data_IF_544321681329
#
_entry.id   IF_544321681329
#
_cell.length_a   1.000
_cell.length_b   1.000
_cell.length_c   1.000
_cell.angle_alpha   90.00
_cell.angle_beta   90.00
_cell.angle_gamma   90.00
#
_symmetry.space_group_name_H-M   'P 1'
#
loop_
_entity.id
_entity.type
_entity.pdbx_description
1 polymer ?
#
# COMPACT_ATOMS: atom_id res chain seq x y z
N UNK A 1 74.09 10.88 -24.50
CA UNK A 1 72.99 11.33 -24.89
C UNK A 1 71.48 11.57 -24.45
N UNK A 2 71.30 12.97 -24.00
CA UNK A 2 69.83 12.95 -23.70
C UNK A 2 69.12 13.09 -24.58
N UNK A 3 68.92 11.90 -24.73
CA UNK A 3 66.93 11.92 -25.66
C UNK A 3 65.82 13.18 -25.38
N UNK A 4 65.73 13.84 -26.26
CA UNK A 4 64.88 15.01 -25.46
C UNK A 4 63.68 14.75 -25.93
N UNK A 5 62.56 14.32 -24.93
CA UNK A 5 61.26 13.87 -24.89
C UNK A 5 60.37 14.87 -26.16
N UNK A 6 60.19 14.49 -26.93
CA UNK A 6 59.46 15.63 -28.59
C UNK A 6 58.18 16.56 -27.63
N UNK A 7 58.09 17.54 -28.12
CA UNK A 7 56.77 18.36 -28.04
C UNK A 7 56.08 17.59 -28.41
N UNK A 8 55.53 17.26 -29.34
CA UNK A 8 54.23 16.37 -29.72
C UNK A 8 53.88 14.89 -29.02
N UNK A 9 54.68 14.56 -28.13
CA UNK A 9 54.58 13.32 -27.60
C UNK A 9 53.84 13.78 -26.11
N UNK A 10 54.59 14.76 -25.69
CA UNK A 10 54.25 15.47 -24.33
C UNK A 10 52.51 16.16 -24.93
N UNK A 11 52.46 16.82 -25.78
CA UNK A 11 50.67 17.15 -26.13
C UNK A 11 50.38 16.26 -26.35
N UNK A 12 50.54 14.93 -26.96
CA UNK A 12 49.93 13.81 -27.00
C UNK A 12 49.07 13.57 -25.77
N UNK A 13 49.92 13.46 -25.07
CA UNK A 13 49.94 12.78 -23.59
C UNK A 13 49.08 13.66 -22.73
N UNK A 14 49.26 15.12 -22.88
CA UNK A 14 48.24 15.82 -22.29
C UNK A 14 46.63 15.70 -22.17
N UNK A 15 46.70 15.81 -23.98
CA UNK A 15 45.79 15.60 -24.52
C UNK A 15 44.81 14.45 -23.94
N UNK A 16 45.32 13.11 -24.49
CA UNK A 16 45.14 11.91 -23.54
C UNK A 16 45.02 12.02 -21.87
N UNK A 17 45.48 12.31 -21.06
CA UNK A 17 44.83 12.51 -20.01
C UNK A 17 43.38 13.76 -19.77
N UNK A 18 43.48 14.85 -20.61
CA UNK A 18 42.33 15.37 -20.08
C UNK A 18 41.38 14.51 -20.65
N UNK A 19 41.18 13.69 -21.98
CA UNK A 19 40.08 12.51 -22.10
C UNK A 19 39.16 11.87 -21.28
N UNK A 20 40.59 11.28 -20.79
CA UNK A 20 40.34 10.10 -19.47
C UNK A 20 39.37 10.67 -18.42
N UNK A 21 40.16 11.90 -18.20
CA UNK A 21 39.55 13.11 -16.91
C UNK A 21 37.83 13.30 -17.06
N UNK A 22 38.12 13.91 -17.91
CA UNK A 22 36.06 14.11 -19.12
C UNK A 22 36.01 12.71 -19.31
N UNK A 23 35.77 11.83 -19.28
CA UNK A 23 35.45 10.33 -19.54
C UNK A 23 35.15 9.74 -17.95
N UNK A 24 35.67 9.91 -16.87
CA UNK A 24 36.09 9.96 -15.64
C UNK A 24 34.55 10.62 -15.26
N UNK A 25 34.66 11.91 -15.29
CA UNK A 25 33.58 12.89 -14.68
C UNK A 25 32.08 12.35 -15.63
N UNK A 26 32.10 12.04 -16.83
CA UNK A 26 30.88 11.59 -17.47
C UNK A 26 30.34 10.51 -16.69
N UNK A 27 30.91 9.63 -16.40
CA UNK A 27 31.07 8.51 -16.00
C UNK A 27 30.34 8.63 -14.49
N UNK A 28 30.64 8.94 -13.90
CA UNK A 28 30.84 9.47 -12.19
C UNK A 28 29.34 10.22 -12.13
N UNK A 29 29.23 10.98 -13.22
CA UNK A 29 27.54 11.86 -13.26
C UNK A 29 26.67 10.86 -13.66
N UNK A 30 26.81 10.38 -14.39
CA UNK A 30 26.12 9.51 -14.60
C UNK A 30 25.38 8.02 -13.87
N UNK A 31 26.22 7.97 -13.41
CA UNK A 31 26.23 6.96 -11.55
C UNK A 31 25.27 7.74 -10.62
N UNK A 32 25.80 9.32 -10.40
CA UNK A 32 25.32 9.70 -9.22
C UNK A 32 23.74 10.25 -9.72
N UNK A 33 23.51 10.26 -10.96
CA UNK A 33 22.56 10.45 -11.33
C UNK A 33 21.61 9.09 -11.08
N UNK A 34 21.65 8.23 -11.61
CA UNK A 34 21.07 6.92 -11.73
C UNK A 34 21.07 6.58 -10.32
N UNK A 35 21.75 6.45 -8.95
CA UNK A 35 21.53 6.92 -7.82
C UNK A 35 20.91 7.87 -7.37
N UNK A 36 20.56 8.75 -7.47
CA UNK A 36 20.04 10.03 -6.72
C UNK A 36 18.18 9.60 -7.64
N UNK A 37 17.92 8.88 -8.63
CA UNK A 37 16.75 8.55 -9.54
C UNK A 37 16.03 7.63 -8.89
N UNK A 38 17.33 6.81 -8.03
CA UNK A 38 16.60 5.50 -7.67
C UNK A 38 16.43 5.74 -5.98
N UNK A 39 17.03 6.53 -5.50
CA UNK A 39 16.79 7.05 -4.04
C UNK A 39 15.61 8.15 -4.07
N UNK A 40 15.07 8.57 -5.07
CA UNK A 40 13.69 9.52 -5.08
C UNK A 40 12.76 8.68 -5.36
N UNK A 41 12.91 7.70 -6.31
CA UNK A 41 11.83 6.69 -6.54
C UNK A 41 11.42 5.82 -5.23
N UNK A 42 12.31 5.50 -4.10
CA UNK A 42 12.14 4.49 -3.28
C UNK A 42 11.51 5.39 -2.15
N UNK A 43 11.87 6.70 -2.29
CA UNK A 43 11.21 7.79 -1.28
C UNK A 43 10.08 7.97 -1.44
N UNK A 44 9.67 7.96 -2.90
CA UNK A 44 7.97 8.28 -3.45
C UNK A 44 7.14 7.08 -3.25
N UNK A 45 7.60 6.12 -3.65
CA UNK A 45 7.16 4.65 -2.62
C UNK A 45 6.87 4.77 -1.37
N UNK A 46 7.68 5.17 -0.48
CA UNK A 46 8.01 4.95 0.98
C UNK A 46 6.28 5.92 1.54
N UNK A 47 6.90 7.55 1.32
CA UNK A 47 5.54 8.41 1.20
C UNK A 47 3.86 7.59 0.83
N UNK A 48 3.98 6.78 -0.48
CA UNK A 48 2.65 6.58 -0.82
C UNK A 48 1.85 5.52 -0.15
N UNK A 49 3.19 4.70 0.13
CA UNK A 49 2.86 3.63 1.46
C UNK A 49 2.05 4.18 2.37
N UNK A 50 3.04 5.37 3.34
CA UNK A 50 2.49 5.89 4.47
C UNK A 50 1.12 5.97 4.48
N UNK A 51 0.73 7.37 3.02
CA UNK A 51 -0.75 7.78 2.96
C UNK A 51 -1.42 6.26 2.67
N UNK A 52 -1.42 5.41 1.82
CA UNK A 52 -2.29 4.42 2.13
C UNK A 52 -2.62 4.08 3.38
N UNK A 53 -1.75 3.57 3.77
CA UNK A 53 -1.73 3.41 5.54
C UNK A 53 -2.54 4.10 6.29
N UNK A 54 -2.50 5.65 6.54
CA UNK A 54 -2.84 6.43 7.49
C UNK A 54 -4.74 5.95 6.24
N UNK A 55 -5.00 6.27 5.25
CA UNK A 55 -6.50 5.93 4.63
C UNK A 55 -6.93 4.70 5.16
N UNK A 56 -6.32 3.26 5.21
CA UNK A 56 -6.30 2.29 5.51
C UNK A 56 -6.80 2.64 7.41
N UNK A 57 -6.34 3.18 7.73
CA UNK A 57 -6.25 3.04 9.54
C UNK A 57 -7.87 4.08 9.74
N UNK A 58 -7.99 5.39 9.10
CA UNK A 58 -9.22 6.14 8.79
C UNK A 58 -10.03 5.11 8.45
N UNK A 59 -10.22 4.55 7.59
CA UNK A 59 -11.10 3.84 7.33
C UNK A 59 -11.57 2.46 7.99
N UNK A 60 -10.59 2.19 8.32
CA UNK A 60 -11.11 1.06 9.79
C UNK A 60 -11.72 1.55 11.13
N UNK A 61 -11.01 2.77 11.51
CA UNK A 61 -11.63 3.32 12.51
C UNK A 61 -12.97 3.70 12.83
N UNK A 62 -13.62 4.63 10.87
CA UNK A 62 -14.84 4.58 10.75
C UNK A 62 -16.26 3.12 10.30
N UNK A 63 -15.10 2.32 9.88
CA UNK A 63 -16.06 0.93 10.01
C UNK A 63 -16.23 0.25 12.15
N UNK A 64 -15.21 0.69 12.45
CA UNK A 64 -15.26 0.45 13.92
C UNK A 64 -16.26 1.27 14.49
N UNK A 65 -16.41 2.42 13.83
CA UNK A 65 -17.70 3.29 14.60
C UNK A 65 -18.66 3.24 14.25
N UNK A 66 -19.38 2.40 13.27
CA UNK A 66 -20.37 2.07 12.54
C UNK A 66 -20.50 1.00 13.22
N UNK A 67 -19.84 0.06 13.97
CA UNK A 67 -20.08 -1.70 14.78
C UNK A 67 -20.14 -1.11 16.28
N UNK A 68 -19.92 -0.27 16.82
CA UNK A 68 -20.08 0.22 17.60
C UNK A 68 -21.67 0.84 18.07
N UNK A 69 -21.94 1.71 17.21
CA UNK A 69 -23.22 2.17 16.63
C UNK A 69 -24.29 1.08 16.52
N UNK A 70 -23.95 0.32 15.97
CA UNK A 70 -24.96 -0.77 15.82
C UNK A 70 -25.06 -1.96 17.14
N UNK A 71 -24.04 -1.91 18.00
CA UNK A 71 -23.92 -2.91 19.18
C UNK A 71 -24.70 -2.02 20.16
N UNK A 72 -24.88 -0.52 19.90
CA UNK A 72 -25.10 0.39 21.11
C UNK A 72 -26.61 0.61 21.19
N UNK A 73 -26.90 0.42 19.80
CA UNK A 73 -28.40 0.90 19.27
C UNK A 73 -29.51 -0.19 19.28
N UNK A 74 -28.57 -1.75 18.89
CA UNK A 74 -29.30 -2.96 18.11
C UNK A 74 -30.17 -1.98 16.90
N UNK A 75 -30.32 -1.44 16.29
CA UNK A 75 -30.74 -0.85 15.21
C UNK A 75 -30.49 -1.67 13.77
N UNK A 76 -31.91 -1.58 13.07
CA UNK A 76 -31.54 -2.27 11.49
C UNK A 76 -30.79 -1.20 10.70
N UNK A 77 -30.92 -0.26 11.19
CA UNK A 77 -30.28 1.27 9.96
C UNK A 77 -28.88 1.66 10.55
N UNK A 78 -28.81 1.12 11.73
CA UNK A 78 -27.12 1.27 11.56
C UNK A 78 -26.58 -0.14 11.13
N UNK A 79 -26.52 -1.29 11.36
CA UNK A 79 -26.46 -2.55 10.15
C UNK A 79 -26.53 -2.42 8.87
N UNK A 80 -27.32 -1.30 8.26
CA UNK A 80 -27.36 -1.11 7.18
C UNK A 80 -26.30 0.12 6.58
N UNK A 81 -26.07 1.08 7.52
CA UNK A 81 -25.03 1.89 7.32
C UNK A 81 -23.66 1.35 7.19
N UNK A 82 -23.80 0.03 8.39
CA UNK A 82 -21.83 -0.66 8.24
C UNK A 82 -21.82 -1.06 7.20
N UNK A 83 -23.14 -1.52 6.46
CA UNK A 83 -22.68 -2.66 5.07
C UNK A 83 -22.50 -1.55 3.91
N UNK A 84 -23.26 -0.50 4.27
CA UNK A 84 -22.90 0.38 2.90
C UNK A 84 -21.59 1.33 2.82
N UNK A 85 -21.06 1.01 4.20
CA UNK A 85 -20.17 1.89 4.85
C UNK A 85 -18.87 0.45 3.69
N UNK A 86 -18.95 -0.21 4.26
CA UNK A 86 -17.98 -1.73 3.80
C UNK A 86 -17.97 -1.48 1.88
N UNK A 87 -19.12 -1.04 1.24
CA UNK A 87 -19.47 -1.30 -0.07
C UNK A 87 -18.60 0.10 -0.59
N UNK A 88 -18.54 1.13 0.54
CA UNK A 88 -18.08 2.46 0.18
C UNK A 88 -16.70 1.87 0.15
N UNK A 89 -15.89 1.32 0.96
CA UNK A 89 -14.74 0.44 1.36
C UNK A 89 -14.00 -0.39 -0.10
N UNK A 90 -15.06 -0.68 -0.53
CA UNK A 90 -14.76 -2.05 -1.15
C UNK A 90 -14.76 -0.86 -2.78
N UNK A 91 -15.55 0.10 -2.92
CA UNK A 91 -14.80 0.78 -4.57
C UNK A 91 -13.56 1.90 -4.02
N UNK A 92 -13.31 1.83 -3.32
CA UNK A 92 -12.17 3.16 -3.24
C UNK A 92 -10.87 2.22 -3.70
N UNK A 93 -9.98 2.98 -4.44
CA UNK A 93 -9.24 2.52 -5.04
C UNK A 93 -8.09 3.75 -4.60
N UNK A 94 -6.74 3.14 -4.23
CA UNK A 94 -5.90 4.21 -3.57
C UNK A 94 -4.47 3.82 -4.41
N UNK A 95 -3.80 5.80 -4.94
CA UNK A 95 -2.50 5.27 -5.19
C UNK A 95 -1.42 4.98 -5.07
N UNK A 96 -0.47 3.66 -4.89
CA UNK A 96 0.74 3.95 -4.50
C UNK A 96 1.96 3.73 -5.64
N UNK A 97 2.57 4.74 -5.35
CA UNK A 97 3.94 4.76 -5.99
C UNK A 97 3.43 4.89 -7.98
N UNK A 98 2.31 5.34 -8.10
CA UNK A 98 1.96 4.93 -9.67
C UNK A 98 0.84 4.04 -9.90
N UNK A 99 0.78 3.33 -8.92
CA UNK A 99 0.34 1.94 -8.90
C UNK A 99 -1.00 2.20 -8.47
N UNK A 100 -2.33 1.87 -9.23
CA UNK A 100 -3.63 2.00 -8.81
C UNK A 100 -4.13 0.85 -7.95
N UNK A 101 -4.15 0.59 -6.72
CA UNK A 101 -4.48 -0.70 -5.91
C UNK A 101 -5.89 -0.82 -5.16
N UNK A 102 -6.35 -1.63 -5.08
CA UNK A 102 -7.99 -2.16 -4.49
C UNK A 102 -7.90 -2.50 -2.90
N UNK A 103 -8.29 -1.86 -2.40
CA UNK A 103 -8.49 -2.62 -0.89
C UNK A 103 -9.87 -3.14 -0.89
N UNK A 104 -9.97 -3.96 -0.74
CA UNK A 104 -10.90 -4.90 -0.51
C UNK A 104 -11.50 -5.40 1.43
N UNK A 105 -12.36 -5.18 1.70
CA UNK A 105 -13.29 -6.05 3.32
C UNK A 105 -13.84 -6.61 2.98
N UNK A 106 -13.75 -7.71 4.01
CA UNK A 106 -15.22 -9.20 3.90
C UNK A 106 -14.92 -9.07 5.92
N UNK A 107 -17.41 -8.72 5.65
CA UNK A 107 -17.11 -8.72 7.16
C UNK A 107 -17.98 -9.88 7.31
N UNK A 108 -17.88 -10.79 8.34
CA UNK A 108 -19.05 -11.30 8.92
C UNK A 108 -19.35 -10.61 9.88
N UNK A 109 -20.94 -10.74 10.44
CA UNK A 109 -21.64 -10.39 11.77
C UNK A 109 -22.80 -11.68 11.51
N UNK A 110 -23.06 -11.74 13.19
CA UNK A 110 -24.50 -12.67 13.48
C UNK A 110 -24.71 -11.76 14.51
N UNK A 111 -25.61 -11.79 15.08
CA UNK A 111 -26.53 -11.57 16.43
C UNK A 111 -26.50 -12.68 17.97
N UNK A 112 -26.11 -11.82 18.64
CA UNK A 112 -25.84 -12.48 19.76
C UNK A 112 -27.09 -12.78 20.61
N UNK A 113 -27.58 -13.64 21.01
CA UNK A 113 -28.49 -13.60 21.80
C UNK A 113 -28.59 -13.85 23.50
N UNK A 114 -29.25 -13.24 24.77
CA UNK A 114 -28.81 -13.57 26.38
C UNK A 114 -28.33 -15.04 26.56
N UNK A 115 -27.03 -15.49 26.68
CA UNK A 115 -26.88 -16.81 27.32
C UNK A 115 -26.19 -17.08 26.00
N UNK A 116 -26.05 -16.84 24.74
CA UNK A 116 -25.07 -17.27 23.92
C UNK A 116 -23.61 -17.05 24.56
N UNK A 117 -23.03 -18.88 24.37
CA UNK A 117 -21.44 -18.60 24.24
C UNK A 117 -20.84 -18.02 23.42
N UNK A 118 -19.75 -17.86 23.70
CA UNK A 118 -18.72 -16.45 22.95
C UNK A 118 -18.17 -17.56 21.87
N UNK A 119 -18.00 -18.44 22.11
CA UNK A 119 -17.38 -19.38 21.23
C UNK A 119 -18.76 -20.09 19.83
N UNK A 120 -19.86 -20.22 20.22
CA UNK A 120 -20.76 -20.25 19.02
C UNK A 120 -21.03 -19.07 18.42
N UNK A 121 -21.18 -17.32 18.95
CA UNK A 121 -21.12 -16.72 18.44
C UNK A 121 -19.92 -16.35 17.50
N UNK A 122 -18.84 -16.73 17.82
CA UNK A 122 -17.27 -16.29 17.32
C UNK A 122 -17.49 -17.75 15.86
N UNK A 123 -18.20 -18.92 15.81
CA UNK A 123 -18.49 -19.63 14.46
C UNK A 123 -19.42 -19.31 13.84
N UNK A 124 -20.36 -18.63 14.22
CA UNK A 124 -21.66 -18.10 13.32
C UNK A 124 -20.80 -17.13 12.27
N UNK A 125 -19.89 -15.91 13.37
CA UNK A 125 -19.09 -15.33 12.23
C UNK A 125 -18.58 -15.41 11.48
N UNK A 126 -17.50 -16.64 12.06
CA UNK A 126 -16.88 -17.04 10.71
C UNK A 126 -17.38 -17.65 9.61
N UNK A 127 -18.66 -18.51 10.06
CA UNK A 127 -19.22 -19.45 8.82
C UNK A 127 -19.66 -18.06 7.60
N UNK A 128 -20.11 -16.71 8.37
CA UNK A 128 -20.84 -15.45 7.62
C UNK A 128 -19.48 -15.30 6.52
N UNK A 129 -18.24 -15.02 7.48
CA UNK A 129 -17.14 -14.79 6.73
C UNK A 129 -16.84 -15.26 5.43
N UNK A 130 -16.93 -16.39 6.05
CA UNK A 130 -16.06 -18.04 5.06
C UNK A 130 -17.20 -17.54 3.55
N UNK A 131 -18.44 -17.01 3.74
CA UNK A 131 -19.23 -17.15 2.21
C UNK A 131 -19.08 -16.25 1.74
N UNK A 132 -18.50 -14.69 2.30
CA UNK A 132 -18.33 -13.94 2.04
C UNK A 132 -17.06 -13.98 0.85
N UNK A 133 -15.90 -14.62 1.49
CA UNK A 133 -14.95 -14.94 1.07
C UNK A 133 -15.07 -15.80 -0.20
N UNK A 134 -15.65 -16.58 0.02
CA UNK A 134 -15.97 -18.00 -1.11
C UNK A 134 -16.52 -17.34 -2.26
N UNK A 135 -17.67 -16.62 -2.35
CA UNK A 135 -18.36 -15.85 -3.66
C UNK A 135 -17.88 -14.41 -3.78
N UNK A 136 -16.40 -13.77 -3.36
CA UNK A 136 -15.79 -12.71 -4.47
C UNK A 136 -15.12 -11.94 -3.29
N UNK A 137 -14.93 -11.85 -2.22
CA UNK A 137 -14.53 -11.15 -0.93
C UNK A 137 -14.40 -9.37 -0.90
N UNK A 138 -15.74 -9.22 -1.28
CA UNK A 138 -15.82 -7.85 -0.96
C UNK A 138 -17.53 -7.78 -0.63
N UNK A 139 -17.72 -7.55 0.70
CA UNK A 139 -18.82 -7.28 1.38
C UNK A 139 -19.26 -7.67 2.78
N UNK A 140 -20.29 -8.08 2.86
CA UNK A 140 -20.90 -8.37 4.54
C UNK A 140 -21.51 -8.94 4.43
N UNK A 141 -21.37 -10.51 5.23
CA UNK A 141 -22.39 -11.21 5.58
C UNK A 141 -23.26 -11.08 6.90
N UNK A 142 -24.50 -11.52 6.75
CA UNK A 142 -25.13 -11.65 8.31
C UNK A 142 -25.22 -13.18 8.14
N UNK A 143 -24.90 -13.75 9.78
CA UNK A 143 -25.57 -15.19 9.86
C UNK A 143 -27.11 -15.04 10.46
N UNK A 144 -27.40 -15.55 9.50
CA UNK A 144 -29.21 -15.85 9.99
C UNK A 144 -29.05 -17.18 9.80
N UNK A 145 -29.78 -17.75 11.21
CA UNK A 145 -29.70 -19.28 11.57
C UNK A 145 -30.90 -19.29 10.21
N UNK A 146 -31.19 -20.10 9.58
CA UNK A 146 -31.78 -20.79 8.98
C UNK A 146 -32.78 -21.74 9.82
#
# INVERSE_FOLDING_TARGET
MKRGVSIMFINGLVVAVVLLFSFGVDVTNRLVHQRYDQTVSSQRALIACNNASKVFQQQSDELTLHVNNYVETDSTDALLAYKEKIQEVNHRTVLVANMTMRISVSAGVTFCRYGDAYKDALRRVDTALYEIKRTGKHGCAVYEEL
#
